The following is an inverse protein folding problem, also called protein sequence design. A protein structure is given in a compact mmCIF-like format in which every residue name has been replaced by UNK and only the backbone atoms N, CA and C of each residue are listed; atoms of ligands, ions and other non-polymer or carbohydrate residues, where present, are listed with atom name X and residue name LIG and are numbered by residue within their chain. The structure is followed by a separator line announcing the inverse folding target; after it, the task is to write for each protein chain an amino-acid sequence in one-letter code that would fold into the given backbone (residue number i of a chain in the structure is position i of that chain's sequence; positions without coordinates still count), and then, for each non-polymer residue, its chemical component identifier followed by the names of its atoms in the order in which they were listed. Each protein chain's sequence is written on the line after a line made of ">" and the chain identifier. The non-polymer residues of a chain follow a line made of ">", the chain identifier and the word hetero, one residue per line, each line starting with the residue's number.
data_IF_600667487518
#
_entry.id   IF_600667487518
#
_cell.length_a   1.000
_cell.length_b   1.000
_cell.length_c   1.000
_cell.angle_alpha   90.00
_cell.angle_beta   90.00
_cell.angle_gamma   90.00
#
_symmetry.space_group_name_H-M   'P 1'
#
loop_
_entity.id
_entity.type
_entity.pdbx_description
1 polymer ?
#
# COMPACT_ATOMS: atom_id res chain seq x y z
N UNK A 1 -23.69 21.58 -17.40
CA UNK A 1 -22.85 20.62 -17.31
C UNK A 1 -21.82 20.64 -18.22
N UNK A 2 -20.58 21.62 -17.52
CA UNK A 2 -19.59 21.66 -18.13
C UNK A 2 -18.35 20.66 -18.73
N UNK A 3 -18.76 20.40 -19.77
CA UNK A 3 -17.54 19.50 -20.36
C UNK A 3 -15.57 19.73 -20.35
N UNK A 4 -15.31 18.79 -19.30
CA UNK A 4 -13.66 18.61 -19.18
C UNK A 4 -13.48 18.69 -20.84
N UNK A 5 -12.49 19.51 -21.00
CA UNK A 5 -11.64 19.65 -22.31
C UNK A 5 -10.36 17.96 -22.35
N UNK A 6 -10.60 17.15 -23.10
CA UNK A 6 -9.38 16.15 -23.47
C UNK A 6 -8.45 16.46 -23.17
N UNK A 7 -8.31 17.71 -23.57
CA UNK A 7 -6.59 18.50 -23.04
C UNK A 7 -6.24 18.20 -21.91
N UNK A 8 -6.82 18.10 -20.63
CA UNK A 8 -6.51 18.22 -19.26
C UNK A 8 -6.53 17.21 -18.25
N UNK A 9 -6.36 15.93 -19.31
CA UNK A 9 -6.48 14.54 -18.68
C UNK A 9 -5.13 13.50 -18.69
N UNK A 10 -4.34 13.73 -19.85
CA UNK A 10 -2.82 13.65 -19.82
C UNK A 10 -2.01 14.16 -21.00
N UNK A 11 -0.98 14.94 -20.96
CA UNK A 11 -0.36 15.41 -22.25
C UNK A 11 0.27 14.67 -22.97
N UNK A 12 -0.29 14.71 -24.18
CA UNK A 12 0.18 13.67 -25.29
C UNK A 12 1.51 13.36 -25.48
N UNK A 13 2.42 14.48 -24.93
CA UNK A 13 3.62 13.92 -24.53
C UNK A 13 4.28 12.95 -23.93
N UNK A 14 3.72 12.56 -22.83
CA UNK A 14 3.97 11.01 -22.46
C UNK A 14 3.15 9.55 -22.94
N UNK A 15 2.57 10.45 -24.15
CA UNK A 15 1.97 8.74 -24.92
C UNK A 15 2.93 8.63 -26.15
N UNK A 16 3.60 9.82 -26.74
CA UNK A 16 5.07 9.58 -27.90
C UNK A 16 6.14 8.67 -27.27
N UNK A 17 6.19 9.26 -25.92
CA UNK A 17 7.32 8.12 -25.13
C UNK A 17 7.67 6.99 -25.29
N UNK A 18 6.63 5.85 -25.68
CA UNK A 18 6.58 4.69 -25.34
C UNK A 18 8.05 4.45 -26.51
N UNK A 19 7.94 4.91 -28.11
CA UNK A 19 9.24 4.45 -28.93
C UNK A 19 10.30 4.89 -28.82
N UNK A 20 10.52 6.16 -27.85
CA UNK A 20 12.06 6.36 -27.08
C UNK A 20 12.29 5.36 -25.90
N UNK A 21 11.43 5.01 -25.22
CA UNK A 21 12.18 4.06 -24.13
C UNK A 21 11.90 2.67 -24.86
N UNK A 22 11.17 2.18 -26.01
CA UNK A 22 11.96 1.13 -26.58
C UNK A 22 12.94 1.40 -27.28
N UNK A 23 13.29 2.00 -28.47
CA UNK A 23 14.36 2.61 -29.17
C UNK A 23 16.29 2.45 -27.54
N UNK A 24 15.59 2.85 -26.78
CA UNK A 24 17.05 2.88 -25.86
C UNK A 24 17.12 1.50 -25.00
N UNK A 25 16.33 0.71 -24.98
CA UNK A 25 16.40 -0.75 -24.54
C UNK A 25 17.27 -1.49 -25.61
N UNK A 26 16.80 -1.57 -26.78
CA UNK A 26 17.69 -1.97 -27.97
C UNK A 26 19.11 -1.70 -28.51
N UNK A 27 19.30 -0.17 -28.10
CA UNK A 27 20.43 0.42 -28.00
C UNK A 27 21.64 -0.39 -26.73
N UNK A 28 20.82 -0.53 -25.57
CA UNK A 28 21.84 -1.24 -24.47
C UNK A 28 22.13 -2.61 -24.70
N UNK A 29 21.12 -3.41 -25.64
CA UNK A 29 21.60 -4.92 -26.52
C UNK A 29 22.84 -5.28 -26.77
N UNK A 30 23.46 -4.39 -27.42
CA UNK A 30 24.33 -4.47 -28.32
C UNK A 30 25.84 -4.15 -28.09
N UNK A 31 25.95 -4.11 -26.54
CA UNK A 31 27.19 -3.42 -26.10
C UNK A 31 27.94 -4.54 -25.28
N UNK A 32 27.48 -5.80 -25.10
CA UNK A 32 27.87 -6.56 -24.32
C UNK A 32 28.15 -8.12 -24.71
N UNK A 33 29.67 -7.53 -25.76
CA UNK A 33 30.71 -8.77 -25.54
C UNK A 33 32.07 -8.35 -25.43
N UNK A 34 32.20 -8.80 -23.91
CA UNK A 34 33.36 -8.24 -23.60
C UNK A 34 33.80 -8.58 -22.13
N UNK A 35 32.79 -9.08 -21.20
CA UNK A 35 33.37 -8.88 -19.73
C UNK A 35 33.56 -10.33 -18.50
N UNK A 36 35.01 -10.29 -18.55
CA UNK A 36 35.71 -11.46 -17.64
C UNK A 36 34.73 -11.76 -16.60
N UNK A 37 34.42 -13.66 -16.55
CA UNK A 37 33.73 -14.33 -15.85
C UNK A 37 34.38 -14.92 -13.90
N UNK A 38 34.80 -13.43 -13.39
CA UNK A 38 35.10 -13.48 -12.25
C UNK A 38 34.29 -12.58 -11.10
N UNK A 39 32.87 -12.57 -11.92
CA UNK A 39 31.86 -11.87 -10.47
C UNK A 39 31.87 -12.34 -9.80
N UNK A 40 32.74 -12.17 -8.57
CA UNK A 40 31.88 -12.29 -6.79
C UNK A 40 30.61 -12.18 -6.92
N UNK A 41 29.79 -13.21 -6.67
CA UNK A 41 28.40 -13.27 -6.05
C UNK A 41 28.49 -12.04 -5.34
N UNK A 42 28.75 -10.37 -5.59
CA UNK A 42 28.09 -9.37 -4.82
C UNK A 42 27.21 -9.53 -3.51
N UNK A 43 26.94 -9.78 -2.64
CA UNK A 43 25.46 -9.81 -1.62
C UNK A 43 24.96 -8.65 -1.71
N UNK A 44 23.77 -8.47 -2.29
CA UNK A 44 23.11 -7.22 -2.51
C UNK A 44 22.90 -5.93 -1.48
N UNK A 45 23.44 -4.80 -1.66
CA UNK A 45 23.89 -3.79 -0.70
C UNK A 45 23.10 -4.49 0.08
N UNK A 46 23.02 -3.69 1.43
CA UNK A 46 21.96 -3.90 2.14
C UNK A 46 21.03 -2.16 2.11
N UNK A 47 20.01 -2.45 2.11
CA UNK A 47 18.62 -1.58 1.46
C UNK A 47 18.30 -0.75 2.83
N UNK A 48 18.72 -1.48 3.92
CA UNK A 48 17.88 -0.97 5.06
C UNK A 48 18.49 -1.41 6.33
N UNK A 49 18.14 -1.61 8.13
CA UNK A 49 18.36 -2.46 8.70
C UNK A 49 17.64 -3.70 8.61
N UNK A 50 18.48 -4.67 8.99
CA UNK A 50 18.24 -6.36 8.98
C UNK A 50 16.87 -5.83 10.25
N UNK A 51 15.56 -7.05 10.40
CA UNK A 51 14.46 -6.79 11.09
C UNK A 51 14.92 -8.66 11.52
N UNK A 52 15.07 -8.60 13.07
CA UNK A 52 14.34 -9.78 13.71
C UNK A 52 13.01 -10.76 13.13
N UNK A 53 12.60 -11.53 12.31
CA UNK A 53 11.76 -12.24 12.03
C UNK A 53 11.49 -13.79 12.05
N UNK A 54 10.39 -13.96 12.22
CA UNK A 54 9.85 -15.43 12.10
C UNK A 54 8.76 -15.70 10.89
N UNK A 55 9.12 -16.55 10.14
CA UNK A 55 8.11 -16.96 9.01
C UNK A 55 6.80 -17.16 9.64
N UNK A 56 6.03 -16.52 9.27
CA UNK A 56 3.98 -16.84 9.10
C UNK A 56 3.74 -18.04 8.45
N UNK A 57 2.92 -18.66 9.10
CA UNK A 57 2.00 -19.86 8.80
C UNK A 57 1.05 -19.08 7.66
N UNK A 58 0.43 -17.67 7.98
CA UNK A 58 -0.17 -17.01 6.81
C UNK A 58 0.47 -16.32 5.75
N UNK A 59 1.69 -16.54 5.67
CA UNK A 59 2.48 -16.26 3.99
C UNK A 59 2.22 -17.25 3.25
N UNK A 60 2.00 -15.99 1.69
CA UNK A 60 1.62 -17.16 0.28
C UNK A 60 3.44 -17.90 0.35
N UNK A 61 3.21 -18.51 -0.71
CA UNK A 61 4.02 -19.22 -1.54
C UNK A 61 4.11 -18.73 -2.27
N UNK A 62 4.16 -18.08 -3.00
CA UNK A 62 4.09 -17.10 -4.26
C UNK A 62 5.62 -16.23 -4.38
N UNK A 63 6.17 -16.49 -5.59
CA UNK A 63 7.60 -15.74 -5.51
C UNK A 63 7.83 -14.44 -5.57
N UNK A 64 7.93 -13.73 -4.55
CA UNK A 64 7.84 -12.36 -4.50
C UNK A 64 8.64 -11.76 -5.54
N UNK A 65 8.06 -10.14 -5.87
CA UNK A 65 8.55 -9.58 -6.95
C UNK A 65 10.22 -9.11 -6.48
N UNK A 66 11.18 -9.20 -7.34
CA UNK A 66 12.15 -8.30 -7.62
C UNK A 66 12.09 -6.85 -6.56
N UNK A 67 13.46 -6.89 -5.73
CA UNK A 67 13.55 -5.29 -4.78
C UNK A 67 13.07 -3.91 -5.82
N UNK A 68 13.74 -4.02 -6.77
CA UNK A 68 13.55 -2.74 -7.94
C UNK A 68 12.13 -2.55 -8.21
N UNK A 69 11.16 -3.95 -8.34
CA UNK A 69 9.89 -3.64 -8.79
C UNK A 69 9.09 -3.19 -7.68
N UNK A 70 9.50 -3.62 -6.61
CA UNK A 70 8.28 -2.92 -5.32
C UNK A 70 8.83 -1.43 -4.95
N UNK A 71 10.39 -0.65 -5.20
CA UNK A 71 10.79 -0.01 -4.74
C UNK A 71 10.61 1.60 -5.94
N UNK A 72 10.57 0.68 -7.02
CA UNK A 72 10.59 2.18 -8.32
C UNK A 72 9.28 2.45 -8.93
N UNK A 73 8.28 1.49 -8.49
CA UNK A 73 6.99 1.56 -8.85
C UNK A 73 6.05 1.45 -7.78
N UNK A 74 5.62 2.50 -7.47
CA UNK A 74 4.82 2.80 -5.83
C UNK A 74 3.46 3.90 -6.85
N UNK A 75 2.40 3.74 -5.69
CA UNK A 75 1.38 5.04 -5.63
C UNK A 75 1.45 5.20 -4.16
N UNK A 76 2.12 6.17 -3.72
CA UNK A 76 2.06 7.07 -2.83
C UNK A 76 2.26 8.77 -3.16
N UNK A 77 1.21 9.42 -3.44
CA UNK A 77 0.47 10.74 -3.46
C UNK A 77 1.61 11.77 -3.10
N UNK A 78 1.34 11.48 -1.32
CA UNK A 78 2.00 12.27 -0.92
C UNK A 78 3.75 12.66 -1.55
N UNK A 79 4.44 11.93 -2.22
CA UNK A 79 5.46 12.27 -2.67
C UNK A 79 5.23 12.16 -4.65
N UNK A 80 4.04 12.35 -4.92
CA UNK A 80 3.68 12.79 -6.27
C UNK A 80 2.70 11.54 -6.96
N UNK A 81 2.29 11.66 -7.84
CA UNK A 81 1.48 11.16 -8.83
C UNK A 81 1.33 10.22 -9.49
N UNK A 82 2.98 10.12 -10.13
CA UNK A 82 3.61 9.18 -11.04
C UNK A 82 4.16 8.11 -10.42
N UNK A 83 3.84 6.33 -11.02
CA UNK A 83 4.75 5.61 -10.76
C UNK A 83 6.40 5.89 -9.91
N UNK A 84 7.26 6.59 -10.63
CA UNK A 84 8.62 6.59 -10.06
C UNK A 84 8.44 7.80 -9.05
N UNK A 85 7.67 9.02 -8.94
CA UNK A 85 7.84 10.23 -8.37
C UNK A 85 8.01 9.71 -6.79
N UNK A 86 7.94 8.72 -6.39
CA UNK A 86 7.75 8.15 -4.60
C UNK A 86 9.32 7.70 -4.78
N UNK A 87 9.64 7.14 -5.43
CA UNK A 87 11.10 6.66 -5.59
C UNK A 87 12.25 8.14 -6.20
N UNK A 88 11.87 8.47 -6.24
CA UNK A 88 12.61 10.13 -6.32
C UNK A 88 12.74 10.90 -5.08
N UNK A 89 11.25 11.46 -5.14
CA UNK A 89 10.83 12.36 -4.05
C UNK A 89 11.10 11.93 -2.58
N UNK A 90 11.16 10.46 -2.04
CA UNK A 90 10.97 10.31 -0.81
C UNK A 90 12.68 9.90 -0.10
N UNK A 91 13.11 10.48 -1.42
CA UNK A 91 14.74 9.86 -0.66
C UNK A 91 15.42 10.51 0.17
N UNK A 92 14.97 11.84 0.36
CA UNK A 92 15.49 13.24 1.23
C UNK A 92 14.41 12.81 2.49
N UNK A 93 13.31 12.25 2.36
CA UNK A 93 12.30 11.91 3.63
C UNK A 93 12.74 11.35 5.12
N UNK A 94 13.04 12.09 5.90
CA UNK A 94 13.50 11.73 7.42
C UNK A 94 12.45 11.22 8.42
N UNK A 95 11.92 10.12 8.50
CA UNK A 95 10.74 10.39 9.85
C UNK A 95 11.36 10.66 10.98
N UNK A 96 10.38 11.61 11.35
CA UNK A 96 10.97 12.06 12.67
C UNK A 96 11.28 10.82 13.81
N UNK A 97 12.44 11.61 15.02
CA UNK A 97 12.72 10.61 15.49
C UNK A 97 12.14 10.98 17.05
N UNK A 98 11.95 10.65 17.91
CA UNK A 98 10.51 9.20 18.23
C UNK A 98 9.65 9.17 16.99
N UNK A 99 8.95 8.45 16.09
CA UNK A 99 7.96 8.37 15.63
C UNK A 99 7.02 7.90 16.12
N UNK A 100 6.11 8.70 16.36
CA UNK A 100 4.79 8.39 17.27
C UNK A 100 3.15 8.49 16.53
N UNK A 101 2.46 7.87 17.55
CA UNK A 101 0.85 7.51 16.88
C UNK A 101 0.00 8.11 17.89
N UNK A 102 -0.63 9.04 17.24
CA UNK A 102 -1.70 9.49 18.24
C UNK A 102 -2.81 8.18 18.45
N UNK A 103 -3.46 7.75 19.67
CA UNK A 103 -4.16 7.08 19.79
C UNK A 103 -5.71 7.53 20.39
N UNK A 104 -6.82 7.60 18.90
CA UNK A 104 -7.60 8.37 20.16
C UNK A 104 -9.27 7.57 19.69
N UNK A 105 -10.38 8.48 20.27
CA UNK A 105 -11.53 8.08 20.12
C UNK A 105 -11.98 6.70 20.95
N UNK A 106 -12.90 5.86 20.46
CA UNK A 106 -13.80 5.02 21.49
C UNK A 106 -12.99 3.86 21.73
N UNK A 107 -11.67 4.17 22.82
CA UNK A 107 -10.76 3.72 23.41
C UNK A 107 -10.97 3.45 24.97
N UNK A 108 -10.24 2.98 25.93
CA UNK A 108 -9.80 3.26 27.28
C UNK A 108 -8.18 4.17 27.58
N UNK A 109 -7.46 3.29 25.90
CA UNK A 109 -6.07 3.69 26.28
C UNK A 109 -5.43 4.92 25.44
N UNK A 110 -6.04 5.93 25.56
CA UNK A 110 -5.87 7.60 24.30
C UNK A 110 -4.25 7.76 24.56
N UNK A 111 -3.96 8.52 23.85
CA UNK A 111 -2.52 9.11 24.08
C UNK A 111 -1.87 8.89 22.90
N UNK A 112 -0.41 9.46 23.12
CA UNK A 112 0.53 9.41 22.06
C UNK A 112 1.46 7.85 22.76
N UNK A 113 1.93 7.30 21.34
CA UNK A 113 2.54 6.52 21.62
C UNK A 113 4.29 6.39 20.83
N UNK A 114 5.18 5.74 21.08
CA UNK A 114 6.27 5.52 20.14
C UNK A 114 6.23 4.46 19.20
N UNK A 115 6.75 4.73 18.10
CA UNK A 115 6.80 2.91 17.40
C UNK A 115 8.00 1.97 18.04
N UNK A 116 8.85 3.06 18.45
CA UNK A 116 9.69 1.76 19.89
C UNK A 116 8.48 0.85 20.50
N UNK A 117 7.97 1.65 20.95
CA UNK A 117 6.69 0.83 22.38
C UNK A 117 5.73 0.00 21.60
N UNK A 118 5.54 0.73 20.64
CA UNK A 118 3.95 -0.13 19.16
C UNK A 118 4.87 -1.74 18.88
N UNK A 119 6.39 -1.64 19.01
CA UNK A 119 6.74 -2.52 18.49
C UNK A 119 7.75 -3.35 19.72
N UNK A 120 7.11 -2.91 20.44
CA UNK A 120 7.63 -4.04 22.33
C UNK A 120 7.07 -4.99 22.30
N UNK A 121 7.37 -6.16 22.52
CA UNK A 121 7.18 -7.41 22.54
C UNK A 121 6.26 -7.70 21.48
N UNK A 122 6.41 -7.31 20.41
CA UNK A 122 5.60 -7.74 18.88
C UNK A 122 6.70 -8.58 18.27
N UNK A 123 6.53 -9.90 17.93
CA UNK A 123 6.74 -10.80 17.21
C UNK A 123 6.72 -10.49 15.68
N UNK A 124 7.73 -9.76 14.60
CA UNK A 124 7.91 -9.38 13.33
C UNK A 124 7.50 -11.08 12.55
N UNK A 125 7.35 -10.61 11.85
CA UNK A 125 6.59 -11.82 10.71
C UNK A 125 7.25 -11.30 9.36
N UNK A 126 7.34 -12.21 8.50
CA UNK A 126 7.67 -12.55 6.79
C UNK A 126 6.23 -12.55 6.69
N UNK A 127 5.39 -12.06 5.72
CA UNK A 127 4.55 -12.08 4.97
C UNK A 127 4.69 -11.95 3.96
N UNK A 128 4.58 -12.67 3.06
CA UNK A 128 4.40 -12.74 1.52
C UNK A 128 2.43 -12.48 1.11
N UNK A 129 2.83 -11.82 0.65
CA UNK A 129 1.00 -11.10 0.02
C UNK A 129 1.01 -10.74 -1.18
N UNK A 130 -0.25 -11.38 -2.15
CA UNK A 130 -0.36 -10.45 -3.60
C UNK A 130 -0.55 -9.19 -3.17
N UNK A 131 -0.55 -7.98 -3.87
CA UNK A 131 -1.15 -6.71 -3.61
C UNK A 131 -1.59 -6.33 -4.87
N UNK A 132 -3.22 -6.05 -5.10
CA UNK A 132 -3.43 -5.38 -6.27
C UNK A 132 -3.74 -4.10 -6.08
N UNK A 133 -3.71 -3.05 -7.15
CA UNK A 133 -3.89 -2.11 -7.48
C UNK A 133 -5.13 -1.58 -7.72
N UNK A 134 -6.14 -0.78 -8.07
CA UNK A 134 -7.60 -0.75 -8.81
C UNK A 134 -6.87 -0.35 -10.17
N UNK A 135 -5.90 0.24 -10.20
CA UNK A 135 -5.11 0.88 -11.61
C UNK A 135 -5.23 -0.56 -12.92
N UNK A 136 -5.46 -2.11 -12.15
CA UNK A 136 -4.99 -3.55 -12.67
C UNK A 136 -3.87 -3.78 -12.71
N UNK A 137 -3.48 -3.33 -11.93
CA UNK A 137 -1.19 -4.00 -12.02
C UNK A 137 -1.75 -4.53 -10.56
N UNK A 138 -0.73 -5.53 -10.22
CA UNK A 138 -0.44 -6.45 -9.41
C UNK A 138 1.20 -7.07 -9.15
N UNK A 139 1.54 -6.59 -7.50
CA UNK A 139 2.72 -7.51 -7.24
C UNK A 139 2.33 -8.94 -6.39
N UNK A 140 3.40 -9.24 -6.09
CA UNK A 140 3.71 -10.23 -4.71
C UNK A 140 4.87 -9.38 -4.05
N UNK A 141 3.95 -9.08 -2.52
CA UNK A 141 5.39 -8.56 -1.60
C UNK A 141 5.76 -9.16 -0.09
N UNK A 142 7.04 -9.21 -0.16
CA UNK A 142 7.76 -10.03 1.18
C UNK A 142 7.78 -8.77 2.10
N UNK A 143 6.26 -8.67 3.05
CA UNK A 143 6.41 -7.70 4.03
C UNK A 143 7.01 -8.46 5.26
N UNK A 144 7.53 -7.67 5.96
CA UNK A 144 7.82 -7.23 7.49
C UNK A 144 6.69 -6.98 8.77
N UNK A 145 5.62 -7.35 8.94
CA UNK A 145 5.08 -6.28 10.58
C UNK A 145 4.77 -7.58 11.24
N UNK A 146 3.47 -7.16 11.80
CA UNK A 146 3.00 -7.79 12.71
C UNK A 146 1.34 -7.20 12.74
N UNK A 147 0.39 -8.28 13.58
CA UNK A 147 -0.91 -8.57 13.32
C UNK A 147 -1.61 -6.89 13.87
N UNK A 148 -2.25 -5.97 13.24
CA UNK A 148 -2.88 -4.57 13.38
C UNK A 148 -3.38 -5.21 14.85
N UNK A 149 -4.10 -6.52 15.03
CA UNK A 149 -5.17 -6.79 16.52
C UNK A 149 -4.65 -6.97 17.71
N UNK A 150 -3.03 -6.72 17.39
CA UNK A 150 -2.10 -6.70 19.08
C UNK A 150 -2.08 -5.35 19.22
N UNK A 151 -1.97 -4.08 18.26
CA UNK A 151 -2.28 -2.81 18.51
C UNK A 151 -3.14 -2.43 19.03
N UNK A 152 -4.59 -2.95 18.41
CA UNK A 152 -5.93 -2.63 18.87
C UNK A 152 -6.38 -3.07 20.68
N UNK A 153 -5.71 -4.52 20.50
CA UNK A 153 -6.01 -5.13 21.87
C UNK A 153 -5.29 -4.29 22.99
N UNK A 154 -4.41 -3.79 22.47
CA UNK A 154 -3.59 -2.66 23.87
C UNK A 154 -4.15 -1.47 23.72
N UNK A 155 -4.86 -0.88 22.96
CA UNK A 155 -5.55 0.46 22.75
C UNK A 155 -6.60 0.03 23.51
N UNK A 156 -7.72 -0.69 24.34
CA UNK A 156 -8.69 -1.39 24.80
C UNK A 156 -9.77 -0.48 24.22
N UNK A 157 -10.72 -0.72 22.65
CA UNK A 157 -11.66 -0.20 22.47
C UNK A 157 -12.58 -0.75 23.40
N UNK A 158 -13.45 0.02 23.27
CA UNK A 158 -15.13 0.32 24.04
C UNK A 158 -15.89 -0.44 23.12
N UNK A 159 -16.85 -1.36 23.66
CA UNK A 159 -17.93 -1.42 23.08
C UNK A 159 -18.59 -0.76 21.52
N UNK A 160 -18.58 0.54 21.74
CA UNK A 160 -18.91 1.32 20.43
C UNK A 160 -18.29 1.70 19.49
N UNK A 161 -17.01 0.72 19.73
CA UNK A 161 -15.85 0.88 18.34
C UNK A 161 -16.37 0.07 17.10
N UNK A 162 -16.58 0.70 16.50
CA UNK A 162 -16.99 -0.25 15.23
C UNK A 162 -16.00 -0.16 13.74
N UNK A 163 -15.00 0.82 13.96
CA UNK A 163 -14.42 0.94 12.64
C UNK A 163 -13.28 1.55 13.87
N UNK A 164 -12.07 1.52 12.83
CA UNK A 164 -10.79 2.13 12.90
C UNK A 164 -10.62 2.86 11.51
N UNK A 165 -9.96 4.49 12.40
CA UNK A 165 -9.32 5.34 11.23
C UNK A 165 -7.85 5.62 11.07
N UNK A 166 -6.91 5.52 10.25
CA UNK A 166 -5.67 5.75 10.08
C UNK A 166 -5.74 6.95 9.45
N UNK A 167 -4.62 7.81 9.51
CA UNK A 167 -4.15 9.82 9.15
C UNK A 167 -2.57 9.16 8.41
N UNK A 168 -2.06 9.79 7.66
CA UNK A 168 -1.13 9.94 7.25
C UNK A 168 -0.19 11.26 7.93
N UNK A 169 1.09 10.68 7.99
CA UNK A 169 2.06 12.20 8.60
C UNK A 169 1.44 13.63 7.14
N UNK A 170 1.31 14.70 7.73
CA UNK A 170 0.70 16.08 7.12
C UNK A 170 2.35 16.68 7.46
N UNK A 171 3.00 16.29 6.25
CA UNK A 171 4.30 17.46 6.28
C UNK A 171 4.54 17.70 5.08
N UNK A 172 4.38 18.92 4.20
CA UNK A 172 4.51 19.85 3.10
C UNK A 172 5.96 19.64 2.28
N UNK A 173 6.76 19.70 3.81
CA UNK A 173 7.87 19.77 3.51
C UNK A 173 8.74 19.00 2.88
N UNK A 174 8.46 17.88 3.38
CA UNK A 174 9.10 16.78 3.30
C UNK A 174 8.80 15.49 2.11
N UNK A 175 6.52 16.09 2.09
CA UNK A 175 5.92 15.39 1.14
C UNK A 175 5.59 16.13 0.10
N UNK A 176 6.25 16.49 -0.77
CA UNK A 176 6.09 17.80 -1.98
C UNK A 176 4.37 17.13 -2.81
N UNK A 177 3.87 15.94 -2.67
CA UNK A 177 2.58 16.13 -3.08
C UNK A 177 1.42 16.14 -2.53
N UNK A 178 1.86 16.81 -1.56
CA UNK A 178 0.67 17.10 -0.55
C UNK A 178 0.75 18.70 -0.33
N UNK A 179 1.51 19.22 -1.62
CA UNK A 179 0.95 20.74 -2.00
C UNK A 179 -0.12 20.82 -2.80
N UNK A 180 0.14 19.55 -4.19
CA UNK A 180 -1.16 19.40 -4.55
C UNK A 180 -2.51 19.08 -4.24
N UNK A 181 -4.00 19.69 -5.07
CA UNK A 181 -5.17 19.55 -4.90
C UNK A 181 -5.59 18.10 -5.09
N UNK A 182 -4.98 16.93 -5.58
CA UNK A 182 -5.11 15.94 -5.82
C UNK A 182 -6.03 15.20 -5.03
N UNK A 183 -5.90 15.35 -3.69
CA UNK A 183 -6.91 14.85 -2.91
C UNK A 183 -6.86 15.81 -1.78
N UNK A 184 -7.80 15.25 -0.41
CA UNK A 184 -7.76 16.64 0.48
C UNK A 184 -6.67 15.74 1.59
N UNK A 185 -5.32 16.78 1.70
CA UNK A 185 -4.59 16.35 3.08
C UNK A 185 -5.01 16.27 4.90
N UNK A 186 -4.24 15.67 5.11
CA UNK A 186 -3.58 14.42 5.21
C UNK A 186 -4.72 13.30 4.77
N UNK A 187 -4.02 12.14 4.07
CA UNK A 187 -4.49 10.78 3.55
C UNK A 187 -5.13 10.54 5.49
N UNK A 188 -6.28 9.59 4.51
CA UNK A 188 -7.33 9.50 5.41
C UNK A 188 -7.73 7.96 5.03
N UNK A 189 -7.51 6.74 5.81
CA UNK A 189 -8.22 5.46 5.45
C UNK A 189 -9.44 4.88 6.99
N UNK A 190 -9.75 3.82 6.58
CA UNK A 190 -11.09 2.88 7.40
C UNK A 190 -10.83 1.53 7.05
N UNK A 191 -11.01 0.88 8.15
CA UNK A 191 -11.66 -0.41 8.53
C UNK A 191 -12.53 -0.46 9.26
N UNK A 192 -13.69 -1.54 8.75
CA UNK A 192 -14.11 -2.27 10.00
C UNK A 192 -13.65 -2.94 11.03
N UNK A 193 -13.92 -2.62 12.36
CA UNK A 193 -13.53 -3.38 13.40
C UNK A 193 -13.17 -5.04 13.40
N UNK A 194 -13.83 -5.70 12.73
CA UNK A 194 -13.90 -7.10 12.42
C UNK A 194 -12.43 -7.15 11.23
N UNK A 195 -12.61 -6.38 10.28
CA UNK A 195 -11.40 -6.52 9.18
C UNK A 195 -10.21 -5.94 9.77
N UNK A 196 -9.75 -4.81 10.25
CA UNK A 196 -8.67 -4.58 11.38
C UNK A 196 -8.75 -5.48 12.59
N UNK A 197 -9.65 -6.51 12.71
CA UNK A 197 -9.06 -7.72 14.05
C UNK A 197 -8.39 -8.68 13.33
N UNK A 198 -8.59 -8.92 11.66
CA UNK A 198 -8.22 -10.48 10.92
C UNK A 198 -7.35 -10.56 11.00
N UNK A 199 -6.53 -12.07 11.17
CA UNK A 199 -4.88 -11.87 11.52
C UNK A 199 -4.34 -11.65 10.09
N UNK A 200 -5.13 -12.03 8.88
CA UNK A 200 -4.16 -11.23 7.67
C UNK A 200 -3.83 -9.54 7.89
N UNK A 201 -4.80 -8.90 8.81
CA UNK A 201 -4.27 -7.31 8.52
C UNK A 201 -3.35 -7.08 9.04
N UNK A 202 -1.97 -6.94 9.02
CA UNK A 202 -0.67 -5.99 9.74
C UNK A 202 -0.67 -4.83 9.28
N UNK A 203 0.29 -4.08 10.53
CA UNK A 203 1.34 -3.28 9.96
C UNK A 203 2.53 -3.45 9.56
N UNK A 204 2.88 -2.91 8.45
CA UNK A 204 4.02 -3.39 8.09
C UNK A 204 5.14 -1.88 8.33
N UNK A 205 6.36 -2.87 9.00
CA UNK A 205 7.82 -2.00 9.50
C UNK A 205 8.76 -2.20 8.18
N UNK A 206 8.95 -3.45 7.46
CA UNK A 206 9.40 -3.82 6.53
C UNK A 206 9.23 -4.20 5.71
N UNK A 207 10.17 -4.71 4.61
CA UNK A 207 10.62 -5.70 3.32
C UNK A 207 11.50 -6.46 3.09
N UNK A 208 11.29 -7.76 2.43
CA UNK A 208 12.51 -8.61 2.65
C UNK A 208 13.55 -8.47 3.60
N UNK A 209 13.10 -9.04 5.04
CA UNK A 209 13.81 -8.76 6.02
C UNK A 209 14.49 -7.50 6.74
N UNK A 210 14.16 -6.22 5.77
CA UNK A 210 14.80 -4.83 6.22
C UNK A 210 13.83 -4.12 6.18
N UNK A 211 14.22 -2.93 7.26
CA UNK A 211 13.53 -1.79 7.44
C UNK A 211 12.71 -1.15 6.12
N UNK A 212 11.28 -0.76 6.61
CA UNK A 212 10.58 -0.33 5.20
C UNK A 212 11.77 0.80 4.56
N UNK A 213 11.33 0.70 3.11
CA UNK A 213 12.22 2.31 2.40
C UNK A 213 10.99 3.14 2.68
N UNK A 214 11.25 4.41 2.51
CA UNK A 214 10.24 5.87 2.49
C UNK A 214 9.54 5.68 1.32
N UNK A 215 9.62 5.42 0.05
CA UNK A 215 8.55 5.28 -1.35
C UNK A 215 7.63 3.93 -0.80
N UNK A 216 7.66 3.50 0.48
CA UNK A 216 6.97 2.11 0.75
C UNK A 216 5.99 2.44 1.73
N UNK A 217 6.22 3.26 2.75
CA UNK A 217 5.63 4.22 2.94
C UNK A 217 6.01 3.85 4.63
N UNK A 218 7.50 4.07 4.38
CA UNK A 218 8.17 4.10 5.89
C UNK A 218 7.55 5.19 7.16
N UNK A 219 7.56 5.28 8.09
CA UNK A 219 8.07 3.68 9.09
C UNK A 219 7.57 2.70 9.39
N UNK A 220 5.76 2.83 9.09
CA UNK A 220 4.65 2.13 9.56
C UNK A 220 3.65 2.27 8.61
N UNK A 221 3.15 0.88 7.96
CA UNK A 221 2.02 1.41 7.07
C UNK A 221 1.02 0.27 7.19
N UNK A 222 0.07 -0.18 6.76
CA UNK A 222 -1.50 -0.92 6.73
C UNK A 222 -1.25 -1.63 5.92
N UNK A 223 -1.25 -3.02 5.80
CA UNK A 223 -1.55 -3.85 4.67
C UNK A 223 -2.69 -4.45 5.03
N UNK A 224 -3.72 -4.81 3.98
CA UNK A 224 -4.94 -5.47 4.27
C UNK A 224 -4.99 -6.22 2.71
N UNK A 225 -4.25 -7.75 2.44
CA UNK A 225 -3.97 -7.94 1.23
C UNK A 225 -5.00 -8.24 0.55
N UNK A 226 -6.38 -8.63 0.55
CA UNK A 226 -7.71 -8.61 -0.05
C UNK A 226 -8.22 -7.64 -0.38
N UNK A 227 -7.53 -6.09 -0.04
CA UNK A 227 -8.15 -5.28 -0.47
C UNK A 227 -7.42 -4.18 -1.68
N UNK A 228 -8.39 -3.38 -2.30
CA UNK A 228 -7.27 -2.64 -3.37
C UNK A 228 -6.08 -1.91 -2.52
N UNK A 229 -4.89 -1.97 -3.24
CA UNK A 229 -3.69 -1.63 -2.29
C UNK A 229 -3.73 0.16 -2.22
N UNK A 230 -4.91 1.01 -2.50
CA UNK A 230 -5.41 2.27 -1.91
C UNK A 230 -5.63 2.38 -0.14
N UNK A 231 -6.40 0.85 0.16
CA UNK A 231 -6.50 0.91 1.49
C UNK A 231 -4.81 0.85 2.60
N UNK A 232 -4.15 0.52 1.87
CA UNK A 232 -3.00 0.40 2.47
C UNK A 232 -2.40 1.81 2.76
N UNK A 233 -2.62 2.82 3.83
CA UNK A 233 -2.16 3.86 4.12
C UNK A 233 -1.24 3.91 5.19
N UNK A 234 0.01 4.93 4.78
CA UNK A 234 1.42 4.89 4.95
C UNK A 234 2.09 5.83 5.92
N UNK A 235 2.89 5.64 6.39
CA UNK A 235 3.23 7.06 7.51
C UNK A 235 2.29 7.09 7.83
N UNK A 236 1.87 5.92 9.11
CA UNK A 236 1.05 6.18 10.09
C UNK A 236 1.61 7.14 11.31
N UNK A 237 0.68 8.25 11.55
CA UNK A 237 0.52 8.93 13.13
C UNK A 237 -0.36 9.08 13.61
N UNK A 238 -1.39 8.53 13.15
CA UNK A 238 -3.17 8.35 14.09
C UNK A 238 -3.49 7.39 13.40
N UNK A 239 -4.28 6.10 14.60
CA UNK A 239 -5.26 5.96 14.91
C UNK A 239 -6.67 5.89 15.76
N UNK A 240 -7.52 6.30 15.54
CA UNK A 240 -8.68 6.46 16.11
C UNK A 240 -9.88 5.28 15.78
N UNK A 241 -10.40 5.05 16.52
CA UNK A 241 -11.26 3.91 17.37
C UNK A 241 -12.57 4.74 16.94
N UNK A 242 -13.28 4.45 16.26
CA UNK A 242 -15.14 5.24 16.16
C UNK A 242 -16.09 4.06 16.04
N UNK A 243 -17.67 4.98 16.44
CA UNK A 243 -18.72 4.18 16.25
C UNK A 243 -19.36 4.31 14.82
N UNK A 244 -19.15 5.31 13.99
CA UNK A 244 -19.21 5.59 12.75
C UNK A 244 -18.55 5.17 11.74
N UNK A 245 -18.71 5.02 10.36
CA UNK A 245 -18.10 4.35 9.46
C UNK A 245 -17.21 6.00 8.47
N UNK A 246 -15.99 6.33 9.19
CA UNK A 246 -15.04 6.87 8.31
C UNK A 246 -15.26 7.32 6.95
N UNK A 247 -15.20 8.61 6.67
CA UNK A 247 -14.76 8.78 4.90
C UNK A 247 -13.56 8.60 4.47
N UNK A 248 -12.75 7.62 3.22
CA UNK A 248 -11.88 7.96 3.25
C UNK A 248 -11.43 9.23 2.18
N UNK A 249 -10.11 9.25 2.31
CA UNK A 249 -10.00 10.05 1.16
C UNK A 249 -10.05 10.42 -0.49
N UNK A 250 -9.88 8.91 -0.59
CA UNK A 250 -10.45 8.33 -1.74
C UNK A 250 -12.12 8.61 -2.10
N UNK A 251 -12.79 8.22 -0.83
CA UNK A 251 -14.19 8.35 -1.66
C UNK A 251 -15.08 9.60 -1.29
N UNK A 252 -14.09 10.59 -0.58
CA UNK A 252 -13.80 12.18 -0.64
C UNK A 252 -13.88 12.55 -1.96
N UNK A 253 -12.55 12.12 -2.50
CA UNK A 253 -12.60 12.79 -3.99
C UNK A 253 -13.35 12.09 -5.48
N UNK A 254 -13.17 10.51 -4.85
CA UNK A 254 -13.84 10.64 -6.30
C UNK A 254 -15.42 9.21 -6.05
N UNK A 255 -16.40 9.57 -5.23
CA UNK A 255 -16.79 8.77 -4.37
C UNK A 255 -17.42 7.69 -5.58
N UNK A 256 -17.76 7.92 -7.13
CA UNK A 256 -18.72 7.13 -7.79
C UNK A 256 -17.37 5.70 -8.39
N UNK A 257 -15.99 6.18 -7.55
CA UNK A 257 -15.06 4.93 -8.49
C UNK A 257 -14.55 4.14 -7.08
N UNK A 258 -14.45 5.24 -6.15
CA UNK A 258 -14.00 4.51 -4.63
C UNK A 258 -14.95 4.45 -3.47
N UNK A 259 -15.11 3.25 -3.00
CA UNK A 259 -16.09 2.80 -1.90
C UNK A 259 -15.17 2.48 -0.42
N UNK A 260 -15.79 2.60 0.36
CA UNK A 260 -15.21 2.23 1.57
C UNK A 260 -14.39 1.20 2.19
N UNK A 261 -15.48 0.14 1.49
CA UNK A 261 -14.81 -1.83 1.50
C UNK A 261 -13.72 -1.64 0.82
N UNK A 262 -13.82 -1.39 -0.27
CA UNK A 262 -12.38 -1.26 -1.58
C UNK A 262 -12.01 -3.00 -1.21
N UNK A 263 -12.71 -3.89 -1.24
CA UNK A 263 -12.16 -5.47 -1.07
C UNK A 263 -11.99 -5.53 -2.98
N UNK A 264 -11.17 -6.29 -3.51
CA UNK A 264 -10.66 -6.69 -4.96
C UNK A 264 -11.89 -7.64 -5.00
N UNK A 265 -12.65 -6.65 -5.93
CA UNK A 265 -13.91 -7.62 -7.03
C UNK A 265 -13.67 -7.40 -8.43
N UNK A 266 -13.90 -7.87 -9.13
CA UNK A 266 -13.31 -8.40 -10.61
C UNK A 266 -14.89 -8.19 -11.28
N UNK A 267 -16.12 -8.09 -10.50
CA UNK A 267 -17.65 -7.70 -11.15
C UNK A 267 -17.63 -6.81 -10.57
N UNK A 268 -17.07 -5.64 -10.10
CA UNK A 268 -17.06 -4.20 -9.68
C UNK A 268 -16.12 -3.22 -10.43
N UNK A 269 -16.62 -2.65 -11.76
CA UNK A 269 -15.76 -1.46 -12.37
C UNK A 269 -15.27 -0.20 -11.78
N UNK A 270 -14.08 -0.33 -12.52
CA UNK A 270 -14.00 1.51 -11.78
C UNK A 270 -13.65 1.95 -13.47
N UNK A 271 -14.25 3.28 -13.14
CA UNK A 271 -14.43 4.22 -14.51
C UNK A 271 -13.57 4.37 -15.70
N UNK A 272 -12.20 3.97 -15.23
CA UNK A 272 -11.10 3.91 -15.80
C UNK A 272 -10.41 3.07 -16.24
N UNK A 273 -10.81 2.01 -15.29
CA UNK A 273 -9.77 0.82 -15.07
C UNK A 273 -10.54 -0.53 -15.24
N UNK A 274 -10.46 -1.20 -16.01
CA UNK A 274 -11.27 -2.99 -16.46
C UNK A 274 -10.41 -4.00 -15.12
N UNK A 275 -11.52 -4.11 -14.04
CA UNK A 275 -11.10 -4.88 -12.76
C UNK A 275 -11.12 -6.79 -13.17
N UNK A 276 -11.64 -7.22 -13.71
CA UNK A 276 -11.59 -8.23 -14.84
C UNK A 276 -10.03 -8.78 -14.45
N UNK A 277 -9.62 -8.34 -15.52
CA UNK A 277 -8.12 -8.63 -15.67
C UNK A 277 -6.80 -7.99 -14.71
N UNK A 278 -5.83 -8.27 -14.50
CA UNK A 278 -4.83 -7.39 -14.29
C UNK A 278 -3.50 -7.81 -14.62
N UNK A 279 -2.17 -7.33 -14.67
CA UNK A 279 -0.92 -7.28 -15.03
C UNK A 279 -0.01 -7.25 -14.10
N UNK A 280 0.55 -8.82 -13.69
CA UNK A 280 1.54 -9.03 -12.74
C UNK A 280 2.85 -8.29 -12.87
N UNK A 281 3.14 -7.09 -12.68
CA UNK A 281 4.59 -6.76 -12.70
C UNK A 281 5.55 -7.88 -12.27
N UNK A 282 6.78 -7.54 -13.14
CA UNK A 282 7.26 -6.20 -14.10
C UNK A 282 6.71 -5.96 -15.59
N UNK A 283 5.88 -7.27 -15.93
CA UNK A 283 5.06 -7.52 -17.63
C UNK A 283 3.44 -6.61 -17.22
N UNK A 284 4.24 -5.64 -17.92
CA UNK A 284 2.50 -5.12 -17.89
C UNK A 284 1.22 -5.62 -19.19
N UNK A 285 2.09 -6.30 -19.67
CA UNK A 285 2.05 -7.00 -21.17
C UNK A 285 0.95 -8.22 -20.69
N UNK A 286 1.44 -9.09 -19.84
CA UNK A 286 0.69 -10.30 -19.31
C UNK A 286 -0.29 -10.20 -18.60
N UNK A 287 -1.33 -10.64 -18.72
CA UNK A 287 -2.78 -10.37 -18.14
C UNK A 287 -2.97 -11.33 -17.81
N UNK A 288 -3.73 -11.71 -16.19
CA UNK A 288 -3.95 -12.70 -15.93
C UNK A 288 -5.77 -12.46 -15.18
N UNK A 289 -6.28 -13.47 -14.94
CA UNK A 289 -7.83 -13.18 -14.47
C UNK A 289 -6.94 -12.55 -12.73
N UNK A 290 -8.29 -11.13 -12.09
CA UNK A 290 -8.12 -10.98 -11.52
C UNK A 290 -9.05 -11.64 -10.30
N UNK A 291 -8.69 -12.31 -9.04
CA UNK A 291 -9.47 -13.17 -8.25
C UNK A 291 -10.19 -12.00 -7.19
N UNK A 292 -11.62 -12.58 -6.64
CA UNK A 292 -12.06 -11.90 -5.50
C UNK A 292 -11.43 -11.94 -4.37
N UNK A 293 -11.43 -11.01 -3.94
CA UNK A 293 -10.78 -10.84 -2.32
C UNK A 293 -9.21 -10.86 -2.51
N UNK A 294 -8.36 -10.43 -3.97
CA UNK A 294 -7.40 -10.81 -4.38
C UNK A 294 -6.68 -12.30 -4.13
N UNK A 295 -7.29 -13.12 -4.04
CA UNK A 295 -7.53 -14.70 -4.03
C UNK A 295 -7.21 -15.26 -2.26
N UNK A 296 -7.99 -14.32 -1.39
CA UNK A 296 -7.76 -14.92 -0.30
C UNK A 296 -9.20 -15.20 0.06
N UNK A 297 -10.25 -15.00 -0.93
CA UNK A 297 -11.70 -15.55 -0.38
C UNK A 297 -11.81 -16.48 0.65
N UNK A 298 -11.00 -17.89 0.71
CA UNK A 298 -11.32 -18.69 1.65
C UNK A 298 -11.33 -18.10 3.04
N UNK A 299 -10.46 -17.36 3.30
CA UNK A 299 -10.22 -16.19 4.85
C UNK A 299 -10.88 -15.69 5.01
N UNK A 300 -11.49 -14.44 4.34
CA UNK A 300 -12.13 -13.46 4.40
C UNK A 300 -13.57 -13.19 4.02
N UNK A 301 -14.71 -14.13 2.86
CA UNK A 301 -15.64 -14.08 2.30
C UNK A 301 -16.67 -14.24 3.04
N UNK A 302 -15.97 -14.70 4.71
CA UNK A 302 -16.98 -14.87 6.03
C UNK A 302 -17.56 -13.40 6.51
N UNK A 303 -16.66 -12.83 6.50
CA UNK A 303 -17.00 -11.51 6.76
C UNK A 303 -17.62 -10.17 6.40
N UNK A 304 -17.70 -11.30 4.96
CA UNK A 304 -19.01 -10.13 4.31
C UNK A 304 -20.48 -11.16 3.87
N UNK A 305 -20.88 -12.06 4.80
CA UNK A 305 -21.99 -12.89 4.53
C UNK A 305 -22.91 -11.87 4.73
N UNK A 306 -24.50 -12.00 3.68
CA UNK A 306 -25.28 -10.95 3.68
C UNK A 306 -25.35 -9.61 2.97
N UNK A 307 -23.58 -9.45 3.00
CA UNK A 307 -23.51 -8.36 1.88
C UNK A 307 -23.49 -8.62 0.12
N UNK A 308 -24.07 -7.21 -0.25
CA UNK A 308 -24.08 -6.80 -1.22
C UNK A 308 -22.96 -6.25 -1.81
N UNK A 309 -22.04 -7.33 -2.31
CA UNK A 309 -20.19 -6.47 -2.41
C UNK A 309 -20.49 -5.63 -4.33
N UNK A 310 -21.78 -5.41 -4.66
CA UNK A 310 -21.73 -4.72 -5.62
C UNK A 310 -21.84 -3.29 -5.39
N UNK A 311 -22.51 -2.91 -4.25
CA UNK A 311 -23.31 -1.88 -3.75
C UNK A 311 -22.46 -1.23 -2.42
N UNK A 312 -21.56 -2.04 -2.07
CA UNK A 312 -20.53 -2.14 -0.51
C UNK A 312 -19.23 -2.25 -1.09
N UNK A 313 -18.49 -1.51 -1.89
CA UNK A 313 -17.52 -1.69 -2.68
C UNK A 313 -16.50 -0.90 -2.06
#
# INVERSE_FOLDING_TARGET
>A
MTRIPSSDITDQRFYLNRRAFIASALAAAGASAFVNPELHAQQPAAHGRKLATVKSPLSGSETPNKWEHLTTYNNFYEFGTSKSDPAVNARGFKPREPWTIAIEGECARRGTITLEDVLKGQTLEDRIYRHRCVEGWSMVIPWVGFPLASLIKRCEPTSKAAFVEFTTLLDRRQMPGQESDVLQWPYVEGLRMDEAMHPLTILAVGLYGETLPNQNGAPLRLVVPWKYGFKGIKSIVKVRFLAKQPVSSWQLAWPQAYGFYANVNPAVQHPRHSQAMEARLPSLFQTMRTLPFNGYGDQVASLYAGMDLRRNY
#
